data_IF_446225578821
#
_entry.id   IF_446225578821
#
_cell.length_a   1.000
_cell.length_b   1.000
_cell.length_c   1.000
_cell.angle_alpha   90.00
_cell.angle_beta   90.00
_cell.angle_gamma   90.00
#
_symmetry.space_group_name_H-M   'P 1'
#
loop_
_entity.id
_entity.type
_entity.pdbx_description
1 polymer ?
#
# COMPACT_ATOMS: atom_id res chain seq x y z
N UNK A 1 -19.36 -26.08 -13.96
CA UNK A 1 -18.96 -25.60 -12.56
C UNK A 1 -19.17 -23.67 -12.40
N UNK A 2 -20.19 -23.58 -11.29
CA UNK A 2 -20.52 -22.59 -10.92
C UNK A 2 -19.05 -21.90 -10.64
N UNK A 3 -19.18 -20.39 -11.12
CA UNK A 3 -18.31 -19.02 -10.56
C UNK A 3 -18.62 -19.10 -9.08
N UNK A 4 -17.14 -19.08 -8.22
CA UNK A 4 -17.45 -18.67 -6.96
C UNK A 4 -17.51 -17.31 -6.51
N UNK A 5 -18.68 -16.56 -6.22
CA UNK A 5 -19.10 -15.12 -6.30
C UNK A 5 -17.81 -14.73 -5.40
N UNK A 6 -16.84 -13.90 -5.37
CA UNK A 6 -16.08 -13.49 -4.54
C UNK A 6 -17.10 -12.48 -3.37
N UNK A 7 -16.54 -12.95 -1.97
CA UNK A 7 -17.27 -12.06 -0.65
C UNK A 7 -17.58 -10.71 -1.33
N UNK A 8 -18.51 -9.96 -0.88
CA UNK A 8 -18.16 -7.93 -0.91
C UNK A 8 -17.36 -8.00 0.22
N UNK A 9 -16.45 -7.03 -0.20
CA UNK A 9 -15.38 -6.22 0.19
C UNK A 9 -15.43 -5.02 0.75
N UNK A 10 -14.85 -4.23 1.24
CA UNK A 10 -15.35 -2.82 1.94
C UNK A 10 -14.09 -2.23 1.94
N UNK A 11 -12.91 -0.74 1.79
CA UNK A 11 -12.28 -0.46 2.10
C UNK A 11 -12.19 0.44 3.04
N UNK A 12 -10.72 0.60 3.72
CA UNK A 12 -10.38 1.69 4.39
C UNK A 12 -9.09 1.96 4.65
N UNK A 13 -8.66 3.15 5.35
CA UNK A 13 -7.52 3.90 5.87
C UNK A 13 -6.81 2.94 6.52
N UNK A 14 -5.42 2.47 6.39
CA UNK A 14 -4.91 1.72 7.31
C UNK A 14 -3.92 2.55 7.75
N UNK A 15 -3.09 1.95 8.93
CA UNK A 15 -1.94 2.65 9.70
C UNK A 15 -0.55 2.44 8.77
N UNK A 16 0.14 4.05 8.66
CA UNK A 16 1.36 3.68 8.05
C UNK A 16 2.25 3.08 8.76
N UNK A 17 2.85 2.11 8.16
CA UNK A 17 3.92 1.26 8.98
C UNK A 17 5.32 2.51 9.35
N UNK A 18 5.27 3.22 8.54
CA UNK A 18 6.50 4.66 8.92
C UNK A 18 5.80 5.69 9.14
N UNK A 19 6.39 7.05 9.32
CA UNK A 19 5.52 8.70 9.32
C UNK A 19 5.44 8.43 7.72
N UNK A 20 4.48 9.17 7.77
CA UNK A 20 3.99 10.08 6.32
C UNK A 20 4.87 11.02 6.21
N UNK A 21 5.69 10.69 4.43
CA UNK A 21 6.58 11.60 3.71
C UNK A 21 7.47 10.52 3.91
N UNK A 22 7.67 9.21 4.52
CA UNK A 22 8.76 8.50 4.73
C UNK A 22 9.18 8.46 3.20
N UNK A 23 10.90 8.13 2.77
CA UNK A 23 11.29 7.73 1.37
C UNK A 23 11.12 6.37 1.35
N UNK A 24 10.65 5.57 0.57
CA UNK A 24 10.60 4.35 0.39
C UNK A 24 10.68 3.48 -1.08
N UNK A 25 11.45 2.46 -0.56
CA UNK A 25 11.91 1.36 -2.11
C UNK A 25 10.52 1.15 -2.69
N UNK A 26 9.64 1.25 -3.68
CA UNK A 26 8.86 0.15 -4.21
C UNK A 26 9.54 -0.91 -4.50
N UNK A 27 9.65 -2.51 -4.18
CA UNK A 27 11.15 -2.97 -4.39
C UNK A 27 10.08 -4.17 -5.74
N UNK A 28 8.86 -4.29 -5.89
CA UNK A 28 8.19 -4.80 -7.21
C UNK A 28 8.79 -3.79 -8.32
N UNK A 29 9.11 -2.63 -8.19
CA UNK A 29 8.99 -1.85 -10.03
C UNK A 29 10.24 -1.07 -9.42
N UNK A 30 11.17 -1.33 -8.55
CA UNK A 30 12.93 -0.53 -8.62
C UNK A 30 12.00 1.02 -8.74
N UNK A 31 11.36 1.48 -7.47
CA UNK A 31 10.98 3.10 -7.82
C UNK A 31 11.14 3.32 -6.79
N UNK A 32 11.34 4.77 -6.49
CA UNK A 32 11.30 5.18 -5.01
C UNK A 32 10.30 6.49 -5.02
N UNK A 33 9.66 6.72 -3.78
CA UNK A 33 8.76 7.48 -3.53
C UNK A 33 8.72 7.77 -1.75
N UNK A 34 7.47 8.86 -1.81
CA UNK A 34 7.16 9.22 -0.19
C UNK A 34 5.86 8.44 -0.44
N UNK A 35 5.88 8.01 1.02
CA UNK A 35 4.99 7.08 1.81
C UNK A 35 3.69 7.98 1.72
N UNK A 36 2.48 8.26 1.36
CA UNK A 36 1.32 8.91 1.68
C UNK A 36 0.08 8.49 2.51
N UNK A 37 0.00 6.70 2.35
CA UNK A 37 -1.30 6.35 2.71
C UNK A 37 -0.79 5.27 2.99
N UNK A 38 -2.10 4.16 3.38
CA UNK A 38 -1.99 2.43 3.06
C UNK A 38 -3.50 2.35 3.18
N UNK A 39 -4.06 1.73 2.19
CA UNK A 39 -5.69 1.29 2.21
C UNK A 39 -5.86 -0.39 2.48
N UNK A 40 -6.77 -0.53 3.29
CA UNK A 40 -7.18 -2.14 3.55
C UNK A 40 -8.14 -2.22 2.72
N UNK A 41 -8.19 -3.71 2.45
CA UNK A 41 -9.00 -4.29 1.67
C UNK A 41 -9.64 -5.49 3.06
N UNK A 42 -10.64 -5.17 3.48
CA UNK A 42 -11.34 -6.18 4.87
C UNK A 42 -12.89 -6.80 3.79
N UNK A 43 -12.97 -7.99 4.12
CA UNK A 43 -14.28 -8.94 3.91
C UNK A 43 -15.33 -7.99 4.74
N UNK A 44 -16.52 -7.61 4.30
CA UNK A 44 -17.58 -7.01 4.47
C UNK A 44 -18.13 -7.58 6.07
N UNK A 45 -17.87 -9.28 6.17
CA UNK A 45 -18.48 -10.18 6.75
C UNK A 45 -17.40 -10.32 7.95
N UNK A 46 -17.33 -10.00 9.11
CA UNK A 46 -16.18 -10.24 10.00
C UNK A 46 -14.78 -9.10 9.72
N UNK A 47 -14.76 -8.14 8.77
CA UNK A 47 -13.83 -7.62 8.41
C UNK A 47 -12.59 -7.78 8.65
N UNK A 48 -12.11 -9.26 8.00
CA UNK A 48 -10.84 -9.97 7.98
C UNK A 48 -10.00 -9.14 6.89
N UNK A 49 -8.75 -9.17 7.23
CA UNK A 49 -8.33 -7.95 6.06
C UNK A 49 -8.28 -9.37 5.26
N UNK A 50 -7.78 -8.82 3.77
CA UNK A 50 -7.73 -9.52 2.64
C UNK A 50 -6.48 -8.94 2.17
N UNK A 51 -6.06 -7.80 1.82
CA UNK A 51 -4.78 -7.26 1.46
C UNK A 51 -4.62 -5.96 2.19
N UNK A 52 -3.46 -4.85 1.73
CA UNK A 52 -2.65 -3.98 2.17
C UNK A 52 -2.41 -3.31 0.99
N UNK A 53 -2.56 -1.78 0.57
CA UNK A 53 -2.19 -1.19 -0.50
C UNK A 53 -1.61 -0.10 0.17
N UNK A 54 0.04 0.88 -0.40
CA UNK A 54 0.35 1.69 -0.05
C UNK A 54 0.49 2.50 -1.40
N UNK A 55 0.28 3.57 -0.72
CA UNK A 55 -0.07 4.95 -1.88
C UNK A 55 1.55 5.70 -1.91
N UNK A 56 1.91 6.05 -2.83
CA UNK A 56 3.52 6.33 -3.09
C UNK A 56 3.31 8.00 -3.99
N UNK A 57 3.97 8.52 -3.94
CA UNK A 57 3.85 9.75 -4.13
C UNK A 57 5.84 9.81 -4.81
N UNK A 58 6.45 10.31 -6.03
CA UNK A 58 7.73 10.31 -6.50
C UNK A 58 8.07 11.68 -5.76
N UNK A 59 9.26 12.03 -5.19
CA UNK A 59 10.32 13.02 -4.72
C UNK A 59 10.06 13.94 -5.74
N UNK A 60 10.03 14.93 -5.87
CA UNK A 60 9.99 15.96 -6.43
C UNK A 60 8.53 16.41 -7.64
N UNK A 61 7.37 15.91 -7.28
CA UNK A 61 6.29 15.69 -8.20
C UNK A 61 6.15 14.55 -8.98
N UNK A 62 5.03 14.58 -9.55
CA UNK A 62 4.15 13.29 -10.72
C UNK A 62 3.35 12.90 -10.42
N UNK A 63 3.25 11.76 -11.20
CA UNK A 63 2.05 10.74 -10.82
C UNK A 63 2.35 9.68 -9.62
N UNK A 64 1.20 9.70 -8.69
CA UNK A 64 1.33 9.06 -7.36
C UNK A 64 0.55 7.94 -7.94
N UNK A 65 1.66 6.31 -7.29
CA UNK A 65 1.23 5.04 -7.53
C UNK A 65 0.78 4.26 -6.52
N UNK A 66 0.35 3.39 -6.65
CA UNK A 66 0.36 2.20 -5.32
C UNK A 66 1.01 0.92 -5.76
N UNK A 67 1.17 0.09 -4.53
CA UNK A 67 1.70 -1.29 -4.68
C UNK A 67 1.33 -2.00 -3.35
N UNK A 68 1.47 -3.25 -3.43
CA UNK A 68 1.71 -3.82 -2.46
C UNK A 68 2.27 -3.42 -1.15
N UNK A 69 1.98 -3.51 0.33
CA UNK A 69 2.57 -2.86 1.12
C UNK A 69 3.58 -3.34 1.70
N UNK A 70 3.65 -4.61 1.46
CA UNK A 70 4.66 -5.96 1.56
C UNK A 70 6.09 -5.85 0.67
N UNK A 71 5.66 -4.92 -0.30
CA UNK A 71 6.89 -4.62 -1.26
C UNK A 71 7.38 -3.57 -0.84
N UNK A 72 7.02 -2.46 0.38
CA UNK A 72 7.70 -1.33 0.20
C UNK A 72 8.95 -1.22 1.81
N UNK A 73 9.71 -0.68 1.00
CA UNK A 73 10.67 -0.78 2.48
C UNK A 73 11.57 0.82 2.80
N UNK A 74 12.14 1.32 3.77
CA UNK A 74 12.33 2.58 4.25
C UNK A 74 13.60 2.26 3.23
N UNK A 75 13.50 3.79 2.38
CA UNK A 75 15.48 3.99 1.76
C UNK A 75 16.20 3.82 3.26
N UNK A 76 17.10 3.16 3.12
CA UNK A 76 18.56 3.03 4.42
C UNK A 76 19.28 4.66 3.97
N UNK A 77 19.07 6.00 4.94
CA UNK A 77 19.65 6.62 4.58
C UNK A 77 21.17 6.41 5.31
N UNK A 78 21.62 6.26 3.85
CA UNK A 78 23.42 5.87 3.67
C UNK A 78 24.04 6.45 4.73
N UNK A 79 24.98 6.11 5.72
CA UNK A 79 26.05 5.70 6.95
C UNK A 79 27.16 6.40 6.24
#
# INVERSE_FOLDING_TARGET
MGAVEKPPTMLSHGELPYPYGTLVEDTQHDRTGELVGVIEEHTKKGRKLISRTAFLRPTGGGIEWDVPLESVKPVKAGS
#
